data_IF_079207432550
#
_entry.id   IF_079207432550
#
_cell.length_a   1.000
_cell.length_b   1.000
_cell.length_c   1.000
_cell.angle_alpha   90.00
_cell.angle_beta   90.00
_cell.angle_gamma   90.00
#
_symmetry.space_group_name_H-M   'P 1'
#
loop_
_entity.id
_entity.type
_entity.pdbx_description
1 polymer ?
#
# COMPACT_ATOMS: atom_id res chain seq x y z
N UNK A 1 3.50 11.84 22.85
CA UNK A 1 4.25 10.95 21.17
C UNK A 1 4.46 12.38 20.23
N UNK A 2 5.41 12.28 19.35
CA UNK A 2 6.24 12.57 18.16
C UNK A 2 6.76 11.33 17.15
N UNK A 3 5.73 11.67 16.51
CA UNK A 3 5.85 11.08 14.66
C UNK A 3 7.12 11.68 14.15
N UNK A 4 8.05 11.07 13.28
CA UNK A 4 8.96 11.37 12.35
C UNK A 4 9.21 10.63 11.92
N UNK A 5 9.33 11.29 10.39
CA UNK A 5 9.30 10.28 9.05
C UNK A 5 10.86 11.03 8.19
N UNK A 6 11.82 10.04 8.32
CA UNK A 6 13.23 10.01 7.74
C UNK A 6 13.00 9.88 5.87
N UNK A 7 13.09 10.55 5.34
CA UNK A 7 13.46 10.47 3.68
C UNK A 7 14.61 10.03 3.33
N UNK A 8 14.84 9.00 2.48
CA UNK A 8 15.95 9.13 1.73
C UNK A 8 15.95 8.86 0.55
N UNK A 9 16.80 9.55 -0.92
CA UNK A 9 16.65 9.46 -2.61
C UNK A 9 17.76 9.05 -2.88
N UNK A 10 17.50 8.12 -4.08
CA UNK A 10 18.42 7.79 -4.74
C UNK A 10 19.50 9.13 -5.43
N UNK A 11 20.58 8.58 -6.50
CA UNK A 11 21.38 9.08 -7.44
C UNK A 11 20.91 10.39 -8.35
N UNK A 12 19.06 9.68 -8.29
CA UNK A 12 18.46 10.55 -9.33
C UNK A 12 17.15 11.44 -8.53
N UNK A 13 17.17 11.56 -7.79
CA UNK A 13 16.94 12.77 -6.19
C UNK A 13 15.40 11.62 -6.74
N UNK A 14 14.87 10.56 -7.04
CA UNK A 14 13.42 9.70 -6.54
C UNK A 14 13.93 9.07 -5.41
N UNK A 15 12.53 8.99 -4.40
CA UNK A 15 12.39 8.71 -3.49
C UNK A 15 12.78 7.22 -3.13
N UNK A 16 13.28 6.59 -1.82
CA UNK A 16 13.75 5.40 -1.78
C UNK A 16 13.14 5.00 -0.91
N UNK A 17 13.81 5.59 0.50
CA UNK A 17 12.53 5.07 1.46
C UNK A 17 11.89 6.50 2.42
N UNK A 18 11.02 6.42 3.05
CA UNK A 18 10.25 7.13 3.68
C UNK A 18 9.83 6.19 4.91
N UNK A 19 11.33 6.62 5.85
CA UNK A 19 11.16 5.38 7.63
C UNK A 19 10.04 6.33 8.31
N UNK A 20 9.30 5.49 8.68
CA UNK A 20 8.82 6.29 9.73
C UNK A 20 9.29 5.59 11.35
N UNK A 21 9.10 6.70 12.34
CA UNK A 21 9.46 6.52 13.53
C UNK A 21 8.75 7.17 14.78
N UNK A 22 8.28 6.38 15.46
CA UNK A 22 7.07 7.03 16.45
C UNK A 22 7.98 6.76 18.22
N UNK A 23 7.94 8.06 18.60
CA UNK A 23 8.79 8.06 19.97
C UNK A 23 7.95 8.27 20.96
N UNK A 24 7.46 7.18 21.62
CA UNK A 24 6.74 7.06 22.68
C UNK A 24 7.82 7.65 24.15
N UNK A 25 6.27 8.94 24.91
CA UNK A 25 7.14 9.81 26.08
C UNK A 25 7.56 8.74 27.05
N UNK A 26 8.70 8.59 27.51
CA UNK A 26 9.07 7.75 28.29
C UNK A 26 8.92 8.11 29.65
N UNK A 27 7.62 7.43 30.34
CA UNK A 27 7.16 7.85 31.53
C UNK A 27 7.82 7.96 32.46
N UNK A 28 7.95 8.39 33.47
CA UNK A 28 9.11 8.59 34.87
C UNK A 28 8.82 7.35 35.24
N UNK A 29 10.06 7.01 36.22
CA UNK A 29 10.34 5.56 36.76
C UNK A 29 9.78 4.85 37.30
N UNK A 30 8.94 6.13 37.82
CA UNK A 30 8.24 5.75 39.15
C UNK A 30 6.65 5.84 39.39
N UNK A 31 6.43 5.24 37.41
CA UNK A 31 5.06 5.42 37.10
C UNK A 31 5.29 4.16 36.26
N UNK A 32 6.00 3.22 35.79
CA UNK A 32 6.96 2.30 34.88
C UNK A 32 7.24 1.35 36.27
N UNK A 33 6.26 0.03 36.71
CA UNK A 33 5.86 -0.85 37.03
C UNK A 33 6.29 -2.37 36.22
N UNK A 34 6.80 -2.01 34.75
CA UNK A 34 7.18 -3.29 34.29
C UNK A 34 8.23 -2.77 32.95
N UNK A 35 8.87 -3.82 32.10
CA UNK A 35 9.52 -3.17 31.45
C UNK A 35 9.17 -1.95 30.52
N UNK A 36 9.85 -1.34 30.23
CA UNK A 36 9.38 0.15 29.58
C UNK A 36 9.78 -0.28 27.69
N UNK A 37 8.94 -0.27 27.05
CA UNK A 37 8.89 -0.52 25.82
C UNK A 37 9.19 0.81 24.96
N UNK A 38 10.47 0.99 24.37
CA UNK A 38 10.87 1.97 23.64
C UNK A 38 10.91 1.08 22.35
N UNK A 39 9.96 1.66 21.08
CA UNK A 39 8.80 1.20 20.13
C UNK A 39 10.22 1.80 19.08
N UNK A 40 11.27 1.32 18.73
CA UNK A 40 12.45 1.71 17.86
C UNK A 40 11.49 1.14 17.06
N UNK A 41 10.52 0.43 15.92
CA UNK A 41 10.09 -0.07 14.55
C UNK A 41 9.93 1.17 13.93
N UNK A 42 10.18 0.96 12.64
CA UNK A 42 10.06 1.55 11.85
C UNK A 42 8.53 0.65 10.97
N UNK A 43 7.52 1.20 11.84
CA UNK A 43 6.04 0.87 11.69
C UNK A 43 5.10 1.45 10.36
N UNK A 44 5.91 2.31 9.77
CA UNK A 44 4.54 2.72 8.52
C UNK A 44 5.85 2.71 7.41
N UNK A 45 6.92 2.27 7.46
CA UNK A 45 8.23 2.10 6.41
C UNK A 45 7.61 2.03 5.25
N UNK A 46 8.11 3.11 4.16
CA UNK A 46 7.66 2.49 2.60
C UNK A 46 9.47 2.41 1.90
N UNK A 47 9.72 1.60 1.19
CA UNK A 47 10.87 1.51 -0.23
C UNK A 47 10.44 1.54 -1.34
N UNK A 48 10.99 1.98 -1.86
CA UNK A 48 10.96 2.14 -3.33
C UNK A 48 12.21 1.80 -4.52
N UNK A 49 11.61 0.96 -5.26
CA UNK A 49 12.62 0.64 -6.49
C UNK A 49 11.74 0.63 -7.80
N UNK A 50 12.98 1.31 -8.64
CA UNK A 50 12.75 1.59 -9.50
C UNK A 50 13.84 1.06 -11.04
N UNK A 51 13.45 1.08 -12.72
CA UNK A 51 14.05 0.91 -13.62
C UNK A 51 14.56 2.24 -14.09
N UNK A 52 15.43 1.79 -15.16
CA UNK A 52 16.03 2.86 -15.76
C UNK A 52 15.28 3.86 -16.20
N UNK A 53 14.03 3.81 -16.06
CA UNK A 53 13.54 4.88 -16.68
C UNK A 53 12.23 5.59 -15.91
N UNK A 54 12.95 5.41 -14.40
CA UNK A 54 12.12 5.71 -13.26
C UNK A 54 11.02 5.09 -12.97
N UNK A 55 10.29 4.14 -13.50
CA UNK A 55 9.01 3.66 -12.96
C UNK A 55 9.29 2.78 -11.94
N UNK A 56 8.46 2.50 -10.85
CA UNK A 56 8.33 1.96 -9.86
C UNK A 56 8.05 0.30 -10.28
N UNK A 57 9.28 -0.67 -9.85
CA UNK A 57 8.94 -2.27 -10.45
C UNK A 57 9.05 -2.87 -9.00
N UNK A 58 8.79 -2.58 -7.94
CA UNK A 58 8.60 -2.67 -6.32
C UNK A 58 8.40 -1.85 -5.38
N UNK A 59 7.90 -1.86 -4.44
CA UNK A 59 7.28 -1.27 -3.44
C UNK A 59 7.15 -1.99 -2.31
N UNK A 60 7.67 -1.60 -1.28
CA UNK A 60 7.88 -2.46 0.11
C UNK A 60 7.29 -1.71 1.08
N UNK A 61 6.04 -1.78 1.63
CA UNK A 61 5.62 -1.05 2.72
C UNK A 61 5.50 -2.14 3.66
N UNK A 62 5.52 -1.06 5.19
CA UNK A 62 5.33 -2.04 6.60
C UNK A 62 3.89 -1.43 7.50
N UNK A 63 3.39 -2.25 7.56
CA UNK A 63 2.41 -2.03 8.46
C UNK A 63 2.25 -2.47 9.65
N UNK A 64 1.01 -2.03 10.07
CA UNK A 64 0.11 -2.52 11.44
C UNK A 64 -0.24 -3.82 11.61
N UNK A 65 0.09 -4.70 12.50
CA UNK A 65 -0.49 -6.01 12.26
C UNK A 65 -1.44 -6.26 13.38
N UNK A 66 -2.05 -5.95 14.13
CA UNK A 66 -3.02 -5.64 15.39
C UNK A 66 -2.32 -5.50 16.53
N UNK A 67 -3.66 -4.79 17.92
CA UNK A 67 -3.21 -5.29 19.25
C UNK A 67 -3.46 -6.52 19.73
N UNK A 68 -2.23 -7.08 20.62
CA UNK A 68 -2.75 -8.09 21.51
C UNK A 68 -2.78 -7.81 22.99
N UNK A 69 -3.94 -7.62 23.61
CA UNK A 69 -3.86 -7.36 24.86
C UNK A 69 -3.64 -8.90 26.05
N UNK A 70 -2.71 -9.03 27.09
CA UNK A 70 -2.63 -9.37 27.87
C UNK A 70 -3.16 -8.84 28.99
N UNK A 71 -4.03 -10.03 30.35
CA UNK A 71 -4.14 -9.13 31.46
C UNK A 71 -3.27 -9.99 32.58
N UNK A 72 -2.23 -9.24 33.38
CA UNK A 72 -1.75 -9.84 34.00
C UNK A 72 -2.38 -9.84 35.63
N UNK A 73 -2.31 -10.87 36.44
CA UNK A 73 -2.62 -11.34 37.55
C UNK A 73 -2.62 -10.38 38.43
N UNK A 74 -2.46 -9.22 38.47
CA UNK A 74 -2.26 -8.10 39.11
C UNK A 74 -3.29 -7.42 38.86
N UNK A 75 -4.32 -7.64 37.80
CA UNK A 75 -4.80 -6.60 36.89
C UNK A 75 -4.83 -5.76 36.12
N UNK A 76 -3.78 -5.62 35.70
CA UNK A 76 -3.14 -4.80 34.49
C UNK A 76 -3.55 -5.02 33.18
N UNK A 77 -4.20 -4.40 32.63
CA UNK A 77 -3.98 -5.29 31.33
C UNK A 77 -2.84 -4.29 30.40
N UNK A 78 -1.94 -5.28 30.00
CA UNK A 78 -0.71 -4.87 28.55
C UNK A 78 -1.27 -4.77 27.40
N UNK A 79 -1.14 -4.09 26.64
CA UNK A 79 -1.61 -3.85 24.98
C UNK A 79 -0.47 -3.91 24.38
N UNK A 80 0.12 -4.96 23.62
CA UNK A 80 1.31 -4.90 22.74
C UNK A 80 0.50 -4.58 21.39
N UNK A 81 1.56 -3.78 20.93
CA UNK A 81 0.87 -3.50 19.70
C UNK A 81 1.90 -4.90 18.73
N UNK A 82 1.33 -5.14 17.85
CA UNK A 82 1.87 -6.22 17.24
C UNK A 82 1.91 -5.41 15.58
N UNK A 83 3.48 -5.35 15.06
CA UNK A 83 3.63 -4.72 13.75
C UNK A 83 4.92 -5.90 13.47
N UNK A 84 4.55 -6.09 12.16
CA UNK A 84 5.92 -6.87 11.58
C UNK A 84 5.45 -7.28 10.71
N UNK A 85 4.09 -7.18 9.68
CA UNK A 85 3.81 -7.39 8.34
C UNK A 85 4.96 -6.00 7.01
N UNK A 86 5.63 -7.14 6.07
CA UNK A 86 6.29 -6.15 5.22
C UNK A 86 5.45 -7.10 3.42
N UNK A 87 4.84 -5.84 3.59
CA UNK A 87 3.79 -6.56 1.89
C UNK A 87 5.13 -5.36 0.84
N UNK A 88 4.93 -6.12 -0.14
CA UNK A 88 5.93 -6.53 -1.18
C UNK A 88 4.91 -6.51 -2.98
N UNK A 89 4.76 -5.35 -2.90
CA UNK A 89 4.25 -4.86 -3.94
C UNK A 89 5.24 -5.09 -5.27
N UNK A 90 4.77 -6.37 -6.52
CA UNK A 90 6.00 -6.30 -7.42
C UNK A 90 4.62 -5.79 -8.73
N UNK A 91 5.33 -4.95 -9.77
CA UNK A 91 5.21 -4.24 -10.64
C UNK A 91 6.04 -4.35 -11.74
N UNK A 92 4.72 -5.13 -12.68
CA UNK A 92 5.42 -5.42 -14.12
C UNK A 92 4.67 -4.89 -15.18
N UNK A 93 6.12 -4.38 -16.06
CA UNK A 93 5.59 -3.30 -17.09
C UNK A 93 5.94 -3.76 -18.36
N UNK A 94 5.45 -3.48 -19.67
CA UNK A 94 5.52 -3.00 -20.88
C UNK A 94 5.96 -1.71 -21.20
N UNK A 95 7.12 -1.97 -21.57
CA UNK A 95 7.51 -0.31 -22.01
C UNK A 95 7.42 0.51 -20.39
N UNK A 96 6.79 1.42 -20.15
CA UNK A 96 6.32 2.17 -19.30
C UNK A 96 4.92 2.19 -19.04
N UNK A 97 4.38 1.06 -19.18
CA UNK A 97 2.67 0.92 -19.01
C UNK A 97 2.74 -0.19 -17.87
N UNK A 98 1.75 -0.15 -16.98
CA UNK A 98 1.97 -1.09 -15.86
C UNK A 98 1.26 -2.38 -16.71
N UNK A 99 1.92 -3.63 -16.53
CA UNK A 99 1.22 -4.71 -17.26
C UNK A 99 0.32 -5.81 -15.67
N UNK A 100 1.06 -5.55 -14.85
CA UNK A 100 0.58 -6.45 -13.68
C UNK A 100 0.96 -5.78 -12.84
N UNK A 101 0.30 -6.15 -11.41
CA UNK A 101 0.77 -6.11 -9.76
C UNK A 101 0.39 -6.88 -9.20
N UNK A 102 1.74 -7.61 -8.47
CA UNK A 102 1.35 -8.84 -7.41
C UNK A 102 1.86 -8.14 -6.15
N UNK A 103 0.96 -8.35 -5.55
CA UNK A 103 0.82 -8.35 -3.73
C UNK A 103 0.81 -9.79 -3.16
N UNK A 104 2.42 -9.90 -2.08
CA UNK A 104 1.72 -11.22 -1.52
C UNK A 104 1.51 -11.36 -0.31
N UNK A 105 0.91 -10.60 0.16
CA UNK A 105 -0.11 -10.99 1.01
C UNK A 105 -1.34 -11.12 0.75
N UNK A 106 -2.33 -11.53 1.18
CA UNK A 106 -4.02 -11.76 1.24
C UNK A 106 -4.58 -10.61 2.11
N UNK A 107 -5.25 -10.20 1.47
CA UNK A 107 -5.60 -9.10 1.82
C UNK A 107 -6.78 -9.03 3.00
N UNK A 108 -6.08 -8.79 4.54
CA UNK A 108 -7.17 -8.75 5.83
C UNK A 108 -7.57 -7.29 6.44
N UNK A 109 -9.21 -8.22 5.92
CA UNK A 109 -10.15 -6.79 6.05
C UNK A 109 -10.14 -6.16 7.56
N UNK A 110 -9.37 -6.88 8.63
CA UNK A 110 -9.33 -7.24 10.11
C UNK A 110 -8.20 -6.02 10.44
N UNK A 111 -7.59 -6.03 9.63
CA UNK A 111 -6.13 -5.17 10.15
C UNK A 111 -5.81 -3.67 9.90
N UNK A 112 -7.69 -3.11 9.78
CA UNK A 112 -7.37 -1.76 8.83
C UNK A 112 -6.35 -1.61 8.11
N UNK A 113 -5.25 -2.21 7.78
CA UNK A 113 -4.48 -1.50 6.85
C UNK A 113 -5.20 -1.42 5.33
N UNK A 114 -4.96 -0.37 4.57
CA UNK A 114 -4.99 -0.54 3.30
C UNK A 114 -3.42 -1.34 2.65
N UNK A 115 -4.30 -2.43 1.92
CA UNK A 115 -3.46 -3.51 0.95
C UNK A 115 -4.16 -3.07 -0.18
N UNK A 116 -3.51 -3.67 -1.18
CA UNK A 116 -3.36 -3.91 -2.61
C UNK A 116 -4.75 -4.56 -2.93
N UNK A 117 -5.46 -4.40 -3.25
CA UNK A 117 -6.48 -6.19 -3.59
C UNK A 117 -6.23 -6.50 -4.93
N UNK A 118 -5.38 -7.47 -5.02
CA UNK A 118 -4.84 -8.11 -6.32
C UNK A 118 -6.18 -9.16 -6.19
N UNK A 119 -6.73 -8.83 -7.03
CA UNK A 119 -8.16 -9.85 -7.06
C UNK A 119 -7.84 -10.47 -8.72
N UNK A 120 -7.10 -10.19 -9.35
CA UNK A 120 -6.67 -10.73 -10.79
C UNK A 120 -5.38 -11.65 -10.69
N UNK A 121 -5.28 -12.77 -10.87
CA UNK A 121 -3.99 -13.35 -10.99
C UNK A 121 -3.43 -13.69 -12.46
N UNK A 122 -3.94 -12.75 -13.51
CA UNK A 122 -3.74 -12.89 -14.68
C UNK A 122 -1.87 -11.91 -15.37
N UNK A 123 -1.65 -12.95 -16.53
CA UNK A 123 -0.52 -12.60 -16.84
C UNK A 123 -0.66 -10.87 -17.23
N UNK A 124 -1.46 -10.68 -17.39
CA UNK A 124 -2.27 -9.05 -17.98
C UNK A 124 -3.05 -8.67 -17.38
N UNK A 125 -3.28 -7.68 -16.49
CA UNK A 125 -4.10 -6.86 -15.86
C UNK A 125 -4.35 -5.64 -15.97
N UNK A 126 -3.58 -5.28 -16.99
CA UNK A 126 -3.62 -3.63 -16.70
C UNK A 126 -3.73 -3.84 -19.01
N UNK A 127 -4.36 -3.26 -19.44
CA UNK A 127 -4.58 -3.32 -21.18
C UNK A 127 -4.88 -1.65 -21.59
N UNK A 128 -4.08 -1.15 -22.63
CA UNK A 128 -4.24 -0.02 -22.66
C UNK A 128 -4.40 -0.30 -24.53
N UNK A 129 -5.13 1.45 -24.46
CA UNK A 129 -5.32 2.00 -26.29
C UNK A 129 -4.13 2.28 -27.09
N UNK A 130 -3.99 2.75 -28.61
CA UNK A 130 -3.08 2.86 -29.52
C UNK A 130 -2.25 4.65 -28.37
N UNK A 131 -2.68 4.83 -28.46
CA UNK A 131 -2.88 6.28 -27.24
C UNK A 131 -2.32 6.15 -25.93
N UNK A 132 -2.08 4.96 -25.19
CA UNK A 132 -1.64 5.15 -23.82
C UNK A 132 -2.73 5.24 -23.21
N UNK A 133 -4.29 5.15 -23.04
CA UNK A 133 -5.19 4.98 -22.51
C UNK A 133 -5.43 4.07 -21.83
N UNK A 134 -5.62 3.77 -20.27
CA UNK A 134 -6.27 2.41 -19.55
C UNK A 134 -7.61 1.85 -20.32
N UNK A 135 -7.50 0.46 -20.89
CA UNK A 135 -8.71 0.14 -21.28
C UNK A 135 -9.29 -0.91 -20.04
N UNK A 136 -8.31 -1.69 -19.83
CA UNK A 136 -9.17 -2.85 -18.57
C UNK A 136 -7.88 -2.29 -17.14
N UNK A 137 -8.62 -2.71 -16.22
CA UNK A 137 -7.88 -2.77 -15.05
C UNK A 137 -9.09 -4.36 -14.13
N UNK A 138 -8.30 -5.35 -14.11
CA UNK A 138 -9.02 -6.61 -13.74
C UNK A 138 -8.94 -6.78 -11.92
N UNK A 139 -7.94 -6.23 -12.07
CA UNK A 139 -8.11 -6.26 -10.38
C UNK A 139 -9.55 -4.91 -9.78
N UNK A 140 -9.61 -4.47 -10.28
CA UNK A 140 -10.65 -3.29 -9.81
C UNK A 140 -12.19 -3.91 -10.95
N UNK A 141 -11.80 -5.23 -11.45
CA UNK A 141 -13.13 -5.96 -12.11
C UNK A 141 -13.39 -5.35 -13.82
N UNK A 142 -12.60 -4.30 -13.75
CA UNK A 142 -12.75 -3.06 -15.07
C UNK A 142 -12.51 -4.02 -16.14
N UNK A 143 -13.55 -4.31 -17.50
CA UNK A 143 -13.37 -5.40 -18.04
C UNK A 143 -12.84 -4.12 -19.62
N UNK A 144 -13.85 -3.69 -19.63
CA UNK A 144 -13.69 -2.27 -20.84
C UNK A 144 -14.21 -1.03 -20.28
N UNK A 145 -12.74 0.10 -20.63
CA UNK A 145 -12.85 1.73 -20.80
C UNK A 145 -13.07 1.84 -22.44
N UNK A 146 -14.38 2.58 -22.63
CA UNK A 146 -14.67 3.25 -23.44
C UNK A 146 -14.30 4.75 -23.43
N UNK A 147 -13.46 5.49 -24.20
CA UNK A 147 -13.29 7.34 -24.47
C UNK A 147 -14.27 7.63 -25.37
N UNK A 148 -14.70 8.86 -25.25
CA UNK A 148 -15.27 10.00 -26.04
C UNK A 148 -13.85 10.50 -26.94
N UNK A 149 -14.41 11.93 -27.80
CA UNK A 149 -13.50 12.30 -28.54
C UNK A 149 -12.46 13.45 -27.83
N UNK A 150 -12.47 13.52 -27.18
CA UNK A 150 -12.10 14.28 -25.90
C UNK A 150 -10.69 13.79 -24.92
N UNK A 151 -10.51 12.69 -25.18
CA UNK A 151 -9.91 11.30 -24.56
C UNK A 151 -10.61 11.17 -22.81
N UNK A 152 -11.63 12.07 -22.77
CA UNK A 152 -12.25 11.40 -21.55
C UNK A 152 -13.36 10.17 -21.24
N UNK A 153 -12.99 9.18 -20.47
CA UNK A 153 -14.25 8.12 -20.15
C UNK A 153 -15.27 8.17 -20.77
N UNK A 154 -15.84 7.24 -21.29
CA UNK A 154 -17.25 7.52 -21.76
C UNK A 154 -18.22 6.69 -20.94
N UNK A 155 -17.64 5.41 -21.08
CA UNK A 155 -18.05 4.06 -20.61
C UNK A 155 -17.27 3.38 -19.75
N UNK A 156 -17.63 2.57 -18.58
CA UNK A 156 -16.70 1.96 -18.26
C UNK A 156 -17.89 0.82 -17.56
N UNK A 157 -17.18 -0.70 -18.39
CA UNK A 157 -18.28 -1.59 -18.16
C UNK A 157 -17.31 -2.55 -16.70
N UNK A 158 -17.69 -3.08 -16.31
CA UNK A 158 -17.35 -4.49 -14.94
C UNK A 158 -17.73 -5.57 -14.94
N UNK A 159 -17.16 -6.68 -14.59
CA UNK A 159 -16.98 -7.96 -14.75
C UNK A 159 -18.18 -8.57 -14.35
N UNK A 160 -19.04 -8.05 -13.30
CA UNK A 160 -20.21 -8.21 -12.64
C UNK A 160 -21.57 -7.72 -13.74
N UNK A 161 -21.11 -7.37 -14.65
CA UNK A 161 -22.57 -6.47 -15.56
C UNK A 161 -22.62 -5.14 -15.53
N UNK A 162 -21.90 -4.93 -14.59
CA UNK A 162 -22.49 -2.82 -13.93
C UNK A 162 -21.64 -2.25 -15.22
N UNK A 163 -22.53 -1.37 -15.15
CA UNK A 163 -22.09 -0.16 -16.49
C UNK A 163 -22.23 1.19 -15.59
N UNK A 164 -21.28 1.95 -16.19
CA UNK A 164 -21.30 3.20 -15.51
C UNK A 164 -20.74 3.86 -16.72
N UNK A 165 -22.06 5.19 -17.19
CA UNK A 165 -21.84 6.36 -18.09
C UNK A 165 -21.24 7.77 -17.37
N UNK A 166 -20.56 8.43 -18.29
CA UNK A 166 -19.86 9.59 -17.63
C UNK A 166 -20.92 10.39 -18.94
N UNK A 167 -21.62 11.15 -18.79
CA UNK A 167 -22.03 12.15 -19.20
C UNK A 167 -21.27 13.95 -19.20
N UNK A 168 -20.70 14.56 -20.17
CA UNK A 168 -20.08 15.93 -19.96
C UNK A 168 -20.90 16.63 -20.04
N UNK A 169 -20.69 17.87 -19.90
CA UNK A 169 -21.42 19.47 -20.33
C UNK A 169 -20.81 20.28 -21.35
#
# INVERSE_FOLDING_TARGET
>A
LTATYNYTYDSLDRLKTADYTEHSRQLPPSLITGPSHVYDTPQYSVSYYYDANSNPTRILRKGFVGTTSSTLASGMTIITHQYGYTDVLGISLDGNRIKKVQDNIDYDPVSGATDFNDAADATIEYTYDDNGRLTSDLNKGITQIRYNHLNLPKEICFSDGHIVDYLYD
#
